data_IF_923653872954
#
_entry.id   IF_923653872954
#
_cell.length_a   1.000
_cell.length_b   1.000
_cell.length_c   1.000
_cell.angle_alpha   90.00
_cell.angle_beta   90.00
_cell.angle_gamma   90.00
#
_symmetry.space_group_name_H-M   'P 1'
#
loop_
_entity.id
_entity.type
_entity.pdbx_description
1 polymer ?
#
# COMPACT_ATOMS: atom_id res chain seq x y z
N UNK A 1 -18.42 -1.40 13.28
CA UNK A 1 -18.06 -0.40 12.12
C UNK A 1 -18.51 -1.91 10.94
N UNK A 2 -18.96 -1.49 9.55
CA UNK A 2 -19.10 -2.64 8.29
C UNK A 2 -17.81 -3.08 7.82
N UNK A 3 -17.89 -4.37 6.93
CA UNK A 3 -16.79 -4.44 6.45
C UNK A 3 -16.98 -4.92 5.15
N UNK A 4 -16.00 -3.51 4.15
CA UNK A 4 -16.22 -3.59 3.03
C UNK A 4 -15.60 -4.95 1.83
N UNK A 5 -14.09 -5.23 2.53
CA UNK A 5 -13.38 -6.75 1.78
C UNK A 5 -13.28 -7.19 2.91
N UNK A 6 -13.77 -8.98 3.64
CA UNK A 6 -13.51 -10.25 4.08
C UNK A 6 -12.67 -11.00 2.91
N UNK A 7 -11.52 -11.32 3.61
CA UNK A 7 -10.81 -12.62 2.99
C UNK A 7 -10.30 -13.35 4.07
N UNK A 8 -10.64 -14.43 4.36
CA UNK A 8 -10.26 -15.36 5.01
C UNK A 8 -9.76 -16.70 4.22
N UNK A 9 -8.31 -17.12 4.87
CA UNK A 9 -7.33 -18.19 4.47
C UNK A 9 -7.42 -18.72 2.97
N UNK A 10 -7.41 -17.18 2.02
CA UNK A 10 -7.52 -17.35 0.27
C UNK A 10 -6.17 -18.40 0.47
N UNK A 11 -6.62 -18.50 -0.70
CA UNK A 11 -5.40 -20.12 -1.47
C UNK A 11 -5.69 -19.41 -3.19
N UNK A 12 -4.19 -19.45 -3.68
CA UNK A 12 -4.66 -19.57 -5.09
C UNK A 12 -3.20 -20.10 -5.74
N UNK A 13 -2.86 -21.40 -6.57
CA UNK A 13 -2.22 -21.82 -7.21
C UNK A 13 -2.48 -21.19 -8.44
N UNK A 14 -0.88 -21.24 -9.39
CA UNK A 14 -0.71 -21.66 -10.75
C UNK A 14 0.53 -22.73 -11.22
N UNK A 15 -0.25 -23.78 -11.52
CA UNK A 15 0.87 -25.22 -11.60
C UNK A 15 1.67 -24.53 -10.32
N UNK A 16 3.04 -25.17 -9.94
CA UNK A 16 3.89 -25.66 -8.86
C UNK A 16 3.97 -23.85 -7.72
N UNK A 17 3.23 -22.69 -8.23
CA UNK A 17 3.45 -21.88 -7.82
C UNK A 17 2.35 -21.64 -6.62
N UNK A 18 2.04 -21.44 -5.52
CA UNK A 18 1.69 -20.74 -4.81
C UNK A 18 1.43 -19.00 -4.80
N UNK A 19 0.51 -18.19 -5.54
CA UNK A 19 0.44 -16.74 -5.49
C UNK A 19 -0.33 -16.23 -4.41
N UNK A 20 -1.32 -17.24 -4.19
CA UNK A 20 -1.83 -16.95 -2.32
C UNK A 20 -1.77 -18.03 -1.75
N UNK A 21 -1.70 -17.87 -0.23
CA UNK A 21 -1.08 -19.25 0.51
C UNK A 21 -1.75 -18.66 2.12
N UNK A 22 -3.15 -19.01 1.90
CA UNK A 22 -3.60 -18.26 3.22
C UNK A 22 -3.99 -16.97 3.75
N UNK A 23 -4.31 -15.86 2.15
CA UNK A 23 -4.39 -14.99 2.80
C UNK A 23 -5.54 -14.56 3.19
N UNK A 24 -5.41 -13.50 4.47
CA UNK A 24 -6.57 -12.96 5.21
C UNK A 24 -6.73 -11.58 4.96
N UNK A 25 -7.31 -10.49 4.67
CA UNK A 25 -7.15 -9.39 4.67
C UNK A 25 -8.75 -9.07 4.70
N UNK A 26 -8.86 -7.37 5.95
CA UNK A 26 -9.77 -7.31 6.40
C UNK A 26 -10.12 -5.86 6.15
N UNK A 27 -10.94 -5.13 4.89
CA UNK A 27 -11.20 -3.32 4.75
C UNK A 27 -12.65 -3.13 5.63
N UNK A 28 -11.90 -1.95 6.17
CA UNK A 28 -13.54 -1.36 7.04
C UNK A 28 -14.41 -0.57 6.09
N UNK A 29 -15.54 -0.59 5.91
CA UNK A 29 -16.24 1.06 5.09
C UNK A 29 -15.65 2.37 5.52
N UNK A 30 -15.56 3.08 4.70
CA UNK A 30 -14.79 4.17 4.58
C UNK A 30 -13.55 4.14 5.32
N UNK A 31 -12.50 3.66 5.05
CA UNK A 31 -11.32 3.53 5.11
C UNK A 31 -10.52 3.73 3.64
N UNK A 32 -9.16 4.02 3.79
CA UNK A 32 -8.06 4.45 3.01
C UNK A 32 -6.78 3.06 3.25
N UNK A 33 -7.24 1.89 2.78
CA UNK A 33 -6.75 0.63 3.40
C UNK A 33 -5.56 0.12 1.98
N UNK A 34 -4.01 0.54 2.75
CA UNK A 34 -2.92 0.23 1.97
C UNK A 34 -2.69 -1.68 1.71
N UNK A 35 -2.67 -1.89 0.49
CA UNK A 35 -2.00 -3.21 0.51
C UNK A 35 -0.41 -3.26 -0.28
N UNK A 36 0.30 -3.26 0.99
CA UNK A 36 1.76 -3.42 0.74
C UNK A 36 2.24 -4.55 0.09
N UNK A 37 3.93 -4.27 -0.32
CA UNK A 37 4.49 -5.65 -0.78
C UNK A 37 5.02 -5.55 -2.25
N UNK A 38 6.50 -6.45 -2.34
CA UNK A 38 6.87 -6.57 -3.77
C UNK A 38 5.89 -6.51 -4.40
N UNK A 39 6.80 -6.75 -5.87
CA UNK A 39 6.33 -7.29 -6.75
C UNK A 39 6.37 -8.85 -6.89
N UNK A 40 5.00 -9.66 -7.19
CA UNK A 40 5.11 -11.24 -7.04
C UNK A 40 4.60 -11.72 -5.69
N UNK A 41 4.28 -10.79 -4.29
CA UNK A 41 3.93 -10.83 -2.96
C UNK A 41 2.64 -11.15 -3.57
N UNK A 42 1.65 -11.36 -4.49
CA UNK A 42 0.40 -11.64 -4.37
C UNK A 42 -0.33 -10.62 -4.54
N UNK A 43 -0.41 -9.62 -4.65
CA UNK A 43 -1.25 -8.19 -4.56
C UNK A 43 -2.30 -8.27 -5.71
N UNK A 44 -1.79 -8.68 -6.85
CA UNK A 44 -2.83 -8.31 -8.41
C UNK A 44 -3.60 -9.61 -8.04
N UNK A 45 -3.17 -10.90 -7.53
CA UNK A 45 -3.61 -12.25 -7.36
C UNK A 45 -5.14 -11.92 -6.74
N UNK A 46 -4.79 -11.60 -5.09
CA UNK A 46 -5.92 -10.75 -4.79
C UNK A 46 -6.89 -10.11 -4.97
N UNK A 47 -6.15 -8.80 -5.80
CA UNK A 47 -7.13 -8.13 -6.27
C UNK A 47 -8.38 -8.82 -7.68
N UNK A 48 -7.62 -9.85 -8.50
CA UNK A 48 -8.23 -10.48 -9.12
C UNK A 48 -9.01 -11.11 -8.70
N UNK A 49 -9.13 -11.69 -7.54
CA UNK A 49 -10.27 -12.86 -7.04
C UNK A 49 -11.16 -11.98 -6.40
N UNK A 50 -10.55 -10.65 -5.55
CA UNK A 50 -11.62 -10.04 -5.03
C UNK A 50 -12.64 -8.93 -6.29
N UNK A 51 -12.67 -8.83 -7.55
CA UNK A 51 -13.19 -8.64 -8.61
C UNK A 51 -14.17 -9.67 -9.49
N UNK A 52 -13.77 -10.98 -8.77
CA UNK A 52 -14.07 -11.97 -9.35
C UNK A 52 -14.06 -12.22 -10.61
N UNK A 53 -12.51 -11.97 -11.63
CA UNK A 53 -11.71 -11.82 -12.60
C UNK A 53 -10.83 -13.65 -12.56
N UNK A 54 -10.58 -13.75 -11.29
CA UNK A 54 -10.10 -15.03 -11.28
C UNK A 54 -10.77 -15.79 -9.66
N UNK A 55 -11.47 -17.56 -9.60
CA UNK A 55 -11.54 -17.91 -8.78
C UNK A 55 -10.44 -18.68 -7.88
N UNK A 56 -10.56 -18.64 -6.44
CA UNK A 56 -9.69 -19.11 -5.92
C UNK A 56 -9.96 -20.53 -5.74
N UNK A 57 -8.99 -21.34 -4.66
CA UNK A 57 -8.79 -22.50 -4.93
C UNK A 57 -9.52 -23.31 -3.69
N UNK A 58 -9.07 -22.43 -2.63
CA UNK A 58 -9.94 -22.62 -1.12
C UNK A 58 -9.83 -20.71 -0.99
N UNK A 59 -10.65 -21.26 0.37
CA UNK A 59 -10.68 -19.81 1.37
C UNK A 59 -11.92 -19.07 1.47
N UNK A 60 -12.25 -18.13 1.98
CA UNK A 60 -13.51 -17.40 1.78
C UNK A 60 -13.24 -15.44 1.64
N UNK A 61 -14.00 -15.32 1.15
CA UNK A 61 -14.01 -13.80 -0.05
C UNK A 61 -15.16 -13.21 0.05
N UNK A 62 -15.82 -12.03 1.01
CA UNK A 62 -16.46 -11.22 0.65
C UNK A 62 -16.48 -9.39 0.06
N UNK A 63 -17.11 -9.38 -0.93
CA UNK A 63 -16.66 -7.61 -0.71
C UNK A 63 -18.34 -6.99 -1.22
N UNK A 64 -17.99 -5.72 -0.42
CA UNK A 64 -19.14 -5.37 0.15
C UNK A 64 -20.52 -5.95 0.33
N UNK A 65 -20.72 -7.19 1.10
CA UNK A 65 -21.44 -8.32 1.55
C UNK A 65 -21.99 -9.17 0.83
N UNK A 66 -21.24 -8.79 -0.44
CA UNK A 66 -21.52 -10.25 -1.59
C UNK A 66 -20.64 -11.29 -1.85
N UNK A 67 -20.80 -12.10 -2.86
CA UNK A 67 -19.20 -13.40 -3.08
C UNK A 67 -18.95 -13.03 -4.42
N UNK A 68 -17.50 -12.52 -4.66
CA UNK A 68 -17.45 -11.56 -6.02
C UNK A 68 -17.52 -12.66 -7.16
N UNK A 69 -18.15 -14.16 -7.00
CA UNK A 69 -17.84 -14.83 -8.11
C UNK A 69 -19.05 -14.51 -8.70
N UNK A 70 -19.95 -14.79 -7.74
CA UNK A 70 -21.55 -15.54 -7.75
C UNK A 70 -22.15 -13.99 -8.14
N UNK A 71 -22.18 -13.22 -7.33
CA UNK A 71 -22.87 -11.86 -7.01
C UNK A 71 -21.57 -11.02 -8.33
N UNK A 72 -21.19 -10.78 -9.05
CA UNK A 72 -19.94 -10.34 -9.87
C UNK A 72 -20.96 -9.10 -10.22
N UNK A 73 -21.68 -9.00 -11.28
CA UNK A 73 -22.04 -7.83 -12.23
C UNK A 73 -23.02 -7.08 -10.85
N UNK A 74 -23.52 -7.54 -10.06
CA UNK A 74 -24.34 -6.61 -8.95
C UNK A 74 -22.85 -5.77 -8.77
N UNK A 75 -22.03 -6.29 -8.08
CA UNK A 75 -21.02 -5.66 -7.34
C UNK A 75 -20.16 -4.81 -8.29
N UNK A 76 -19.72 -5.36 -9.28
CA UNK A 76 -18.92 -3.75 -10.06
C UNK A 76 -19.69 -2.69 -10.55
N UNK A 77 -21.37 -2.84 -10.31
CA UNK A 77 -22.26 -1.65 -10.18
C UNK A 77 -21.55 -0.37 -8.88
N UNK A 78 -21.15 -1.07 -8.00
CA UNK A 78 -20.46 -0.65 -6.39
C UNK A 78 -19.13 -0.53 -6.44
N UNK A 79 -18.39 -0.76 -7.63
CA UNK A 79 -16.62 0.06 -7.41
C UNK A 79 -16.44 0.13 -8.57
N UNK A 80 -14.96 0.88 -8.40
CA UNK A 80 -13.93 1.22 -9.40
C UNK A 80 -12.91 0.37 -9.49
N UNK A 81 -12.72 -0.08 -10.64
CA UNK A 81 -11.24 -0.17 -10.41
C UNK A 81 -10.29 0.58 -11.57
N UNK A 82 -8.86 0.80 -11.11
CA UNK A 82 -8.01 1.13 -11.61
C UNK A 82 -6.49 -0.37 -11.85
N UNK A 83 -6.20 -0.88 -12.84
CA UNK A 83 -5.88 -1.73 -13.48
C UNK A 83 -4.01 -1.40 -12.87
N UNK A 84 -3.04 -2.01 -12.54
CA UNK A 84 -1.62 -1.52 -12.25
C UNK A 84 -1.11 -0.97 -14.03
N UNK A 85 -1.74 -2.19 -14.71
CA UNK A 85 -1.42 -1.98 -16.38
C UNK A 85 -2.14 -1.81 -17.21
N UNK A 86 -2.55 -0.68 -17.69
CA UNK A 86 -4.10 0.09 -18.35
C UNK A 86 -3.65 -0.50 -19.92
N UNK A 87 -4.46 -1.24 -20.14
CA UNK A 87 -4.57 -1.49 -21.75
C UNK A 87 -6.09 -1.26 -22.33
N UNK A 88 -6.12 -0.64 -23.22
CA UNK A 88 -6.96 0.35 -23.65
C UNK A 88 -7.04 -0.35 -25.39
N UNK A 89 -8.48 -0.18 -26.16
CA UNK A 89 -8.50 -0.44 -27.00
C UNK A 89 -7.95 0.46 -28.22
N UNK A 90 -7.47 0.00 -29.29
CA UNK A 90 -6.43 0.80 -29.61
C UNK A 90 -6.77 2.03 -30.48
N UNK A 91 -7.86 1.97 -31.44
CA UNK A 91 -8.83 2.54 -32.06
C UNK A 91 -9.62 3.30 -31.40
N UNK A 92 -10.33 3.42 -30.13
CA UNK A 92 -11.30 4.17 -29.13
C UNK A 92 -10.32 5.81 -28.97
N UNK A 93 -10.89 6.67 -28.65
CA UNK A 93 -10.58 7.74 -28.10
C UNK A 93 -10.39 7.51 -26.53
N UNK A 94 -9.54 8.32 -25.67
CA UNK A 94 -9.25 8.61 -24.42
C UNK A 94 -10.83 8.53 -23.65
N UNK A 95 -11.80 9.50 -24.38
CA UNK A 95 -12.59 9.92 -23.58
C UNK A 95 -13.93 8.47 -24.20
N UNK A 96 -14.03 8.14 -24.94
CA UNK A 96 -14.92 7.17 -25.34
C UNK A 96 -14.44 5.63 -24.58
N UNK A 97 -13.22 5.76 -24.21
CA UNK A 97 -12.85 4.44 -23.18
C UNK A 97 -13.24 4.77 -21.50
N UNK A 98 -13.03 6.04 -21.36
CA UNK A 98 -13.52 6.71 -20.17
C UNK A 98 -15.04 6.55 -19.86
N UNK A 99 -15.91 6.74 -21.12
CA UNK A 99 -17.67 6.52 -20.65
C UNK A 99 -17.65 4.94 -21.04
N UNK A 100 -16.91 4.70 -21.57
CA UNK A 100 -17.40 2.94 -21.67
C UNK A 100 -17.29 2.29 -20.26
N UNK A 101 -15.66 2.68 -19.64
CA UNK A 101 -15.67 2.66 -18.67
C UNK A 101 -16.56 2.72 -17.20
N UNK A 102 -16.74 4.04 -17.34
CA UNK A 102 -17.71 4.32 -16.64
C UNK A 102 -19.50 3.88 -16.68
N UNK A 103 -19.87 3.79 -17.91
CA UNK A 103 -21.16 3.09 -18.04
C UNK A 103 -21.13 1.92 -17.41
N UNK A 104 -19.91 0.71 -17.52
CA UNK A 104 -19.60 -0.38 -16.74
C UNK A 104 -19.95 -0.38 -15.13
N UNK A 105 -19.54 0.50 -14.60
CA UNK A 105 -19.28 0.77 -13.29
C UNK A 105 -20.35 2.12 -12.93
N UNK A 106 -21.60 2.00 -13.65
CA UNK A 106 -23.22 2.43 -12.93
C UNK A 106 -23.18 4.29 -13.50
N UNK A 107 -21.79 4.69 -14.37
CA UNK A 107 -22.43 5.77 -14.92
C UNK A 107 -21.00 6.71 -14.20
N UNK A 108 -20.70 7.82 -15.09
CA UNK A 108 -20.24 9.14 -14.42
C UNK A 108 -20.51 10.05 -14.31
N UNK A 109 -20.60 10.86 -12.95
CA UNK A 109 -20.67 12.37 -12.84
C UNK A 109 -19.77 13.03 -13.94
N UNK A 110 -20.63 14.10 -14.89
CA UNK A 110 -20.42 14.84 -16.22
C UNK A 110 -19.39 16.00 -15.62
N UNK A 111 -19.67 16.64 -14.81
CA UNK A 111 -18.93 17.90 -13.90
C UNK A 111 -17.16 17.46 -13.56
N UNK A 112 -17.76 15.89 -12.76
CA UNK A 112 -16.29 15.43 -12.34
C UNK A 112 -15.92 14.94 -13.19
N UNK A 113 -16.06 14.06 -14.60
CA UNK A 113 -15.10 13.98 -15.65
C UNK A 113 -14.20 14.96 -15.99
N UNK A 114 -15.49 16.32 -16.30
CA UNK A 114 -14.28 17.35 -17.54
C UNK A 114 -13.53 17.71 -16.34
N UNK A 115 -13.50 18.04 -14.60
CA UNK A 115 -12.79 18.39 -13.80
C UNK A 115 -11.44 17.59 -13.71
N UNK A 116 -11.65 16.30 -13.83
CA UNK A 116 -10.64 15.08 -13.78
C UNK A 116 -10.02 15.35 -15.20
N UNK A 117 -10.37 15.50 -16.29
CA UNK A 117 -9.92 15.51 -17.24
C UNK A 117 -8.77 17.00 -17.36
N UNK A 118 -9.26 18.26 -16.65
CA UNK A 118 -8.41 19.53 -16.46
C UNK A 118 -6.93 19.10 -15.59
N UNK A 119 -7.31 18.10 -14.20
CA UNK A 119 -6.81 18.29 -12.79
C UNK A 119 -5.19 17.28 -13.61
N UNK A 120 -5.73 15.82 -14.43
CA UNK A 120 -5.12 15.59 -15.20
C UNK A 120 -3.91 15.35 -16.42
N UNK A 121 -4.46 16.81 -16.73
CA UNK A 121 -3.78 17.40 -17.85
C UNK A 121 -3.88 16.18 -19.20
N UNK A 122 -5.07 15.24 -19.28
CA UNK A 122 -5.92 14.35 -20.20
C UNK A 122 -6.50 15.34 -20.91
N UNK A 123 -5.88 15.29 -22.64
CA UNK A 123 -6.83 15.56 -24.16
C UNK A 123 -7.60 13.93 -24.16
N UNK A 124 -9.08 13.99 -23.99
CA UNK A 124 -9.96 13.08 -24.23
C UNK A 124 -10.23 12.21 -25.74
N UNK A 125 -9.55 13.37 -26.53
CA UNK A 125 -9.81 13.22 -28.26
C UNK A 125 -8.91 12.45 -29.08
N UNK A 126 -7.48 12.15 -28.14
CA UNK A 126 -6.59 11.76 -28.45
C UNK A 126 -7.02 9.62 -28.12
N UNK A 127 -6.36 9.62 -29.67
CA UNK A 127 -6.81 7.62 -29.33
C UNK A 127 -5.58 7.03 -28.54
N UNK A 128 -6.48 6.27 -28.23
CA UNK A 128 -5.61 5.10 -26.97
C UNK A 128 -4.12 5.13 -27.42
N UNK A 129 -3.93 4.49 -29.16
CA UNK A 129 -2.68 4.11 -29.34
C UNK A 129 -1.49 5.20 -29.45
N UNK A 130 -2.26 6.09 -29.26
CA UNK A 130 -1.06 7.50 -29.07
C UNK A 130 -0.68 7.83 -27.68
N UNK A 131 -1.26 7.43 -26.58
CA UNK A 131 -1.19 7.43 -25.28
C UNK A 131 0.29 6.85 -24.79
N UNK A 132 1.04 7.72 -24.30
CA UNK A 132 2.23 7.10 -22.87
C UNK A 132 1.87 6.22 -21.88
N UNK A 133 2.47 5.14 -21.64
CA UNK A 133 1.93 4.20 -20.42
C UNK A 133 0.87 5.53 -19.15
N UNK A 134 1.89 6.37 -18.86
CA UNK A 134 1.32 7.41 -18.33
C UNK A 134 0.00 7.65 -18.30
N UNK A 135 -0.39 8.25 -19.84
CA UNK A 135 -1.92 8.92 -19.93
C UNK A 135 -2.73 7.90 -20.18
N UNK A 136 -2.45 6.47 -20.35
CA UNK A 136 -3.42 5.45 -20.38
C UNK A 136 -3.86 5.43 -18.83
N UNK A 137 -2.79 5.29 -17.88
CA UNK A 137 -3.07 5.52 -16.66
C UNK A 137 -4.46 6.44 -16.18
N UNK A 138 -3.83 7.47 -16.57
CA UNK A 138 -4.83 8.74 -16.44
C UNK A 138 -6.35 8.49 -16.70
N UNK A 139 -6.30 7.98 -17.93
CA UNK A 139 -7.38 7.50 -18.67
C UNK A 139 -8.02 6.25 -17.71
N UNK A 140 -7.92 5.32 -16.74
CA UNK A 140 -8.14 4.64 -16.27
C UNK A 140 -8.47 5.12 -14.67
N UNK A 141 -7.79 6.23 -14.20
CA UNK A 141 -7.95 7.03 -13.05
C UNK A 141 -9.16 8.07 -13.27
N UNK A 142 -9.25 8.85 -14.36
CA UNK A 142 -10.40 9.71 -14.75
C UNK A 142 -11.95 8.75 -14.71
N UNK A 143 -11.67 7.55 -15.56
CA UNK A 143 -13.31 6.69 -15.12
C UNK A 143 -13.13 6.32 -13.82
N UNK A 144 -12.42 5.92 -13.22
CA UNK A 144 -13.08 5.60 -11.69
C UNK A 144 -13.10 6.41 -10.90
N UNK A 145 -12.34 7.63 -10.28
CA UNK A 145 -12.76 8.50 -10.04
C UNK A 145 -13.86 9.66 -10.39
N UNK A 146 -14.48 9.65 -11.33
CA UNK A 146 -15.38 10.19 -11.78
C UNK A 146 -16.88 9.59 -11.47
N UNK A 147 -16.61 8.06 -11.53
CA UNK A 147 -17.55 7.23 -10.80
C UNK A 147 -18.49 7.47 -9.00
N UNK A 148 -19.33 7.13 -9.12
CA UNK A 148 -19.83 7.21 -7.47
C UNK A 148 -20.06 6.30 -7.22
N UNK A 149 -19.26 5.66 -6.32
CA UNK A 149 -19.17 4.00 -6.05
C UNK A 149 -18.57 4.13 -4.48
N UNK A 150 -19.06 2.42 -4.06
CA UNK A 150 -18.46 2.56 -2.65
C UNK A 150 -17.21 1.89 -2.73
N UNK A 151 -16.58 1.64 -3.55
CA UNK A 151 -15.36 1.18 -2.73
C UNK A 151 -14.65 1.24 -4.50
N UNK A 152 -13.04 1.88 -4.10
CA UNK A 152 -12.23 2.05 -4.68
C UNK A 152 -11.06 0.81 -5.14
N UNK A 153 -10.87 0.19 -5.86
CA UNK A 153 -9.38 -0.85 -5.90
C UNK A 153 -8.90 -0.11 -6.94
N UNK A 154 -7.84 0.02 -6.65
CA UNK A 154 -6.52 1.06 -7.04
C UNK A 154 -5.02 -0.07 -7.02
N UNK A 155 -5.20 -0.43 -7.79
CA UNK A 155 -3.49 -1.56 -8.24
C UNK A 155 -2.66 -0.90 -9.13
N UNK A 156 -1.78 -0.10 -7.50
CA UNK A 156 -0.09 0.42 -8.26
C UNK A 156 -0.63 1.93 -9.27
N UNK A 157 -1.95 2.29 -8.89
CA UNK A 157 -2.84 3.46 -9.48
C UNK A 157 -1.35 4.67 -10.48
N UNK A 158 -0.30 5.19 -9.30
CA UNK A 158 0.34 5.65 -9.79
C UNK A 158 1.84 5.40 -10.96
N UNK A 159 1.43 4.51 -10.99
CA UNK A 159 2.71 4.10 -12.12
C UNK A 159 2.98 4.26 -13.21
N UNK A 160 3.55 4.91 -13.34
CA UNK A 160 4.09 5.66 -14.52
C UNK A 160 3.38 7.24 -15.05
N UNK A 161 3.18 7.61 -13.83
CA UNK A 161 2.86 9.41 -13.35
C UNK A 161 3.80 9.99 -13.57
N UNK A 162 4.08 11.43 -13.34
CA UNK A 162 4.92 11.95 -13.24
C UNK A 162 4.38 12.92 -12.05
N UNK A 163 5.69 13.42 -11.07
CA UNK A 163 5.22 13.45 -9.39
C UNK A 163 4.15 14.50 -9.78
N UNK A 164 3.69 15.28 -10.60
CA UNK A 164 2.70 16.39 -10.38
C UNK A 164 1.24 15.61 -10.42
N UNK A 165 1.00 14.91 -10.85
CA UNK A 165 0.51 13.77 -11.40
C UNK A 165 0.07 12.56 -10.19
N UNK A 166 1.05 12.35 -9.70
CA UNK A 166 1.03 12.01 -8.20
C UNK A 166 0.45 12.47 -7.66
N UNK A 167 0.55 13.64 -7.40
CA UNK A 167 0.03 14.82 -6.03
C UNK A 167 -1.12 14.74 -6.41
N UNK A 168 -1.69 14.83 -7.93
CA UNK A 168 -3.51 15.04 -8.08
C UNK A 168 -3.71 13.98 -7.89
N UNK A 169 -2.88 12.92 -8.00
CA UNK A 169 -3.72 11.59 -7.77
C UNK A 169 -4.01 11.30 -6.18
N UNK A 170 -3.05 11.70 -5.38
CA UNK A 170 -3.34 12.39 -3.83
C UNK A 170 -4.27 12.78 -3.50
N UNK A 171 -4.62 14.29 -3.83
CA UNK A 171 -5.66 14.92 -3.51
C UNK A 171 -6.52 14.18 -4.02
N UNK A 172 -7.20 13.80 -4.94
CA UNK A 172 -7.88 12.82 -4.94
C UNK A 172 -8.29 11.51 -4.42
N UNK A 173 -7.67 10.58 -3.85
CA UNK A 173 -7.81 9.77 -2.68
C UNK A 173 -8.10 10.26 -1.54
N UNK A 174 -7.43 11.64 -0.62
CA UNK A 174 -7.93 12.59 0.25
C UNK A 174 -9.26 12.76 0.05
N UNK A 175 -9.88 13.41 -1.17
CA UNK A 175 -11.18 13.44 -1.30
C UNK A 175 -12.33 12.61 -1.03
N UNK A 176 -12.09 11.41 -1.28
CA UNK A 176 -12.68 10.34 -1.52
C UNK A 176 -12.78 9.81 0.05
N UNK A 177 -11.54 9.96 0.51
CA UNK A 177 -11.23 9.58 2.05
C UNK A 177 -12.15 10.32 2.94
N UNK A 178 -12.46 12.11 2.87
CA UNK A 178 -13.39 12.90 3.29
C UNK A 178 -14.58 12.72 2.87
N UNK A 179 -15.46 12.00 2.12
CA UNK A 179 -15.98 11.94 1.59
C UNK A 179 -16.98 10.85 2.22
N UNK A 180 -16.18 9.65 2.91
CA UNK A 180 -16.56 8.45 3.36
C UNK A 180 -16.05 7.30 2.33
N UNK A 181 -15.53 7.46 1.31
CA UNK A 181 -15.49 6.41 0.52
C UNK A 181 -14.58 5.57 0.96
N UNK A 182 -14.72 4.36 0.56
CA UNK A 182 -13.59 2.92 0.86
C UNK A 182 -12.93 2.79 -0.54
N UNK A 183 -11.45 3.01 -0.02
CA UNK A 183 -10.15 2.54 -1.48
C UNK A 183 -9.42 1.59 -0.45
N UNK A 184 -8.98 0.92 -1.60
CA UNK A 184 -7.89 -0.51 -1.02
C UNK A 184 -7.07 0.41 -2.48
N UNK A 185 -6.12 0.26 -1.91
CA UNK A 185 -5.02 1.30 -2.59
C UNK A 185 -3.56 0.07 -2.50
N UNK A 186 -3.26 -0.81 -3.82
CA UNK A 186 -1.85 -2.31 -3.50
C UNK A 186 -0.88 -0.65 -3.84
N UNK A 187 0.03 -1.18 -3.60
CA UNK A 187 1.49 -0.21 -3.55
C UNK A 187 2.65 -0.99 -3.29
N UNK A 188 3.86 -0.84 -3.94
CA UNK A 188 5.31 -1.53 -3.38
C UNK A 188 5.97 0.17 -2.70
N UNK A 189 5.45 1.20 -2.68
CA UNK A 189 5.88 2.38 -2.59
C UNK A 189 5.63 2.80 -0.90
N UNK A 190 6.35 2.71 -0.73
CA UNK A 190 5.78 2.89 1.37
C UNK A 190 5.58 4.62 1.35
N UNK A 191 5.83 5.57 0.71
CA UNK A 191 5.76 7.13 1.01
C UNK A 191 4.18 7.39 0.39
N UNK A 192 4.30 6.47 -0.48
CA UNK A 192 2.89 6.66 -1.13
C UNK A 192 1.55 6.49 0.33
N UNK A 193 1.62 5.14 0.89
CA UNK A 193 0.56 4.40 1.52
C UNK A 193 0.92 4.96 3.02
N UNK A 194 2.09 5.56 3.67
CA UNK A 194 1.96 6.25 4.73
C UNK A 194 1.55 8.19 4.38
N UNK A 195 1.33 8.25 3.28
CA UNK A 195 0.56 9.95 2.77
C UNK A 195 -0.64 9.77 2.97
N UNK A 196 -1.44 8.05 2.45
CA UNK A 196 -2.77 8.21 2.14
C UNK A 196 -3.93 7.54 2.74
N UNK A 197 -3.21 6.01 3.87
CA UNK A 197 -3.88 5.35 4.25
C UNK A 197 -4.04 5.15 5.99
N UNK A 198 -5.28 4.98 6.28
CA UNK A 198 -4.96 5.13 7.66
C UNK A 198 -4.90 3.59 8.31
N UNK A 199 -5.09 2.49 7.21
CA UNK A 199 -4.47 1.09 7.66
C UNK A 199 -3.82 0.13 6.66
N UNK A 200 -2.60 -0.19 7.21
CA UNK A 200 -2.05 -1.11 6.18
C UNK A 200 -1.94 -2.74 6.35
N UNK A 201 -2.04 -3.70 4.91
CA UNK A 201 -1.94 -5.03 5.37
C UNK A 201 -0.42 -4.97 4.38
N UNK A 202 0.40 -5.93 5.17
CA UNK A 202 2.05 -6.18 4.34
C UNK A 202 1.85 -7.24 3.79
N UNK A 203 1.91 -7.97 2.82
CA UNK A 203 1.75 -8.73 2.10
C UNK A 203 2.53 -9.15 1.73
N UNK A 204 3.58 -10.77 1.83
CA UNK A 204 5.02 -11.54 1.57
C UNK A 204 4.04 -12.85 0.83
N UNK A 205 4.53 -13.60 0.12
CA UNK A 205 4.65 -14.95 -0.36
C UNK A 205 3.10 -15.26 -0.17
N UNK A 206 1.74 -14.55 -0.56
CA UNK A 206 0.75 -14.83 -1.06
C UNK A 206 0.12 -14.44 0.65
N UNK A 207 1.11 -14.52 1.83
CA UNK A 207 0.49 -13.57 2.97
C UNK A 207 0.35 -12.66 3.67
N UNK A 208 -0.75 -12.18 4.48
CA UNK A 208 -0.76 -10.93 5.44
C UNK A 208 -0.02 -11.29 6.50
N UNK A 209 1.42 -10.88 6.06
CA UNK A 209 2.49 -10.86 7.34
C UNK A 209 1.94 -9.70 8.43
N UNK A 210 1.82 -8.55 8.07
CA UNK A 210 1.64 -7.72 9.56
C UNK A 210 0.30 -6.88 9.14
N UNK A 211 -1.06 -6.38 9.81
CA UNK A 211 -1.93 -5.63 9.36
C UNK A 211 -2.20 -4.76 10.91
N UNK A 212 -2.28 -3.48 10.53
CA UNK A 212 -2.70 -2.56 11.48
C UNK A 212 -2.87 -1.55 10.80
N UNK A 213 -2.85 -0.33 11.64
CA UNK A 213 -3.02 1.62 11.51
C UNK A 213 -1.54 1.91 11.23
N UNK A 214 -1.52 2.98 10.99
CA UNK A 214 0.20 3.17 10.98
C UNK A 214 0.62 4.01 12.21
N UNK A 215 -0.28 3.95 12.89
CA UNK A 215 0.13 4.08 14.28
C UNK A 215 0.68 3.14 15.24
N UNK A 216 0.10 1.97 15.44
CA UNK A 216 0.09 0.47 15.71
C UNK A 216 0.99 0.09 14.98
N UNK A 217 1.39 -0.20 13.73
CA UNK A 217 2.56 -0.52 12.88
C UNK A 217 3.72 -0.17 13.37
N UNK A 218 3.81 1.33 13.55
CA UNK A 218 4.87 2.26 13.98
C UNK A 218 5.37 2.37 15.63
N UNK A 219 4.50 1.70 16.36
CA UNK A 219 4.81 0.96 17.72
C UNK A 219 5.25 -0.10 17.82
N UNK A 220 4.92 -1.31 16.90
CA UNK A 220 6.19 -2.49 16.72
C UNK A 220 7.35 -2.02 16.53
N UNK A 221 7.87 -1.15 15.85
CA UNK A 221 9.21 -0.82 15.37
C UNK A 221 9.68 -0.04 16.36
N UNK A 222 11.00 0.30 16.18
CA UNK A 222 12.09 0.91 17.11
C UNK A 222 12.38 2.25 17.02
N UNK A 223 12.31 2.93 17.90
CA UNK A 223 12.92 4.80 17.57
C UNK A 223 14.42 4.46 17.24
N UNK A 224 14.85 5.10 16.01
CA UNK A 224 16.58 5.14 16.07
C UNK A 224 17.13 6.34 16.52
N UNK A 225 18.00 6.54 17.37
CA UNK A 225 18.54 7.45 18.23
C UNK A 225 20.04 7.53 17.52
N UNK A 226 20.33 9.21 17.28
CA UNK A 226 21.46 9.18 17.45
C UNK A 226 22.09 10.86 18.37
N UNK A 227 22.98 10.42 19.20
CA UNK A 227 23.23 11.24 20.78
C UNK A 227 23.93 11.41 20.39
N UNK A 228 24.85 13.01 20.99
CA UNK A 228 26.19 13.40 21.00
C UNK A 228 26.26 13.95 22.36
N UNK A 229 27.04 13.15 23.15
CA UNK A 229 26.91 13.89 24.92
C UNK A 229 28.47 14.26 24.95
N UNK A 230 28.43 15.47 26.36
CA UNK A 230 29.21 15.85 26.73
C UNK A 230 30.74 15.20 27.09
N UNK A 231 30.09 13.77 27.95
CA UNK A 231 30.71 12.94 28.51
C UNK A 231 30.25 11.44 28.36
N UNK A 232 31.04 10.59 27.80
CA UNK A 232 31.45 8.84 27.44
C UNK A 232 29.77 8.63 28.37
N UNK A 233 29.24 8.05 27.64
CA UNK A 233 28.15 7.49 28.53
C UNK A 233 28.35 5.93 28.59
N UNK A 234 27.86 5.27 29.75
CA UNK A 234 28.11 4.17 30.16
C UNK A 234 26.45 3.54 30.79
N UNK A 235 26.62 2.08 30.40
CA UNK A 235 25.28 1.55 31.04
C UNK A 235 24.58 0.88 30.11
N UNK A 236 24.31 1.64 29.30
CA UNK A 236 23.12 1.77 27.88
C UNK A 236 22.74 0.36 27.28
N UNK A 237 23.68 -0.65 27.29
CA UNK A 237 22.98 -2.12 26.49
C UNK A 237 22.65 -2.81 27.98
N UNK A 238 22.58 -2.12 29.29
CA UNK A 238 21.51 -2.72 30.39
C UNK A 238 20.37 -2.39 30.33
N UNK A 239 20.00 -1.57 29.51
CA UNK A 239 19.09 -0.65 29.92
C UNK A 239 18.09 -1.71 28.71
N UNK A 240 16.75 -1.98 29.52
CA UNK A 240 15.53 -2.90 28.85
C UNK A 240 15.29 -2.59 27.34
N UNK A 241 14.95 -2.76 26.33
CA UNK A 241 14.46 -2.39 25.41
C UNK A 241 15.46 -1.42 24.40
N UNK A 242 17.04 -1.28 24.76
CA UNK A 242 17.95 -0.88 24.02
C UNK A 242 18.43 -1.98 22.89
N UNK A 243 18.32 -1.12 21.41
CA UNK A 243 18.95 -2.48 20.27
C UNK A 243 20.28 -1.98 19.60
N UNK A 244 21.40 -2.29 18.86
CA UNK A 244 21.43 -1.74 18.02
C UNK A 244 22.97 -0.76 18.32
N UNK A 245 22.97 -1.00 19.62
CA UNK A 245 23.93 -0.15 20.16
C UNK A 245 25.30 0.33 19.91
N UNK A 246 25.93 1.33 19.42
CA UNK A 246 26.89 1.25 18.86
C UNK A 246 27.79 2.83 19.11
N UNK A 247 28.96 2.70 19.80
CA UNK A 247 29.07 3.92 20.75
C UNK A 247 30.67 4.52 20.29
N UNK A 248 31.09 5.57 19.40
CA UNK A 248 31.82 6.17 19.14
C UNK A 248 32.22 7.12 19.80
N UNK A 249 33.09 7.40 20.60
CA UNK A 249 33.72 8.90 21.56
C UNK A 249 32.13 8.99 22.32
N UNK A 250 31.93 10.45 21.72
CA UNK A 250 30.86 11.09 22.85
C UNK A 250 29.40 11.18 21.85
N UNK A 251 29.62 9.97 20.21
CA UNK A 251 28.62 10.03 19.48
C UNK A 251 28.33 8.81 20.05
N UNK A 252 26.81 7.94 20.38
CA UNK A 252 25.87 7.19 20.63
C UNK A 252 24.86 7.01 19.15
N UNK A 253 24.87 5.65 19.05
CA UNK A 253 23.71 5.19 17.94
C UNK A 253 23.09 4.23 18.46
N UNK A 254 21.65 4.32 18.52
CA UNK A 254 20.87 3.07 19.40
C UNK A 254 19.84 2.93 18.85
N UNK A 255 19.38 1.81 19.12
CA UNK A 255 17.55 2.08 18.76
C UNK A 255 16.65 1.13 19.70
N UNK A 256 15.85 2.23 19.96
CA UNK A 256 14.82 2.06 21.22
C UNK A 256 13.59 1.50 20.87
N UNK A 257 13.02 0.81 22.10
CA UNK A 257 11.63 0.37 22.03
C UNK A 257 10.89 1.09 22.58
N UNK A 258 9.56 1.88 22.05
CA UNK A 258 8.77 2.72 22.57
C UNK A 258 8.57 2.86 23.46
N UNK A 259 8.62 1.75 24.12
CA UNK A 259 8.12 2.02 26.49
C UNK A 259 9.59 2.06 26.89
N UNK A 260 10.34 2.14 26.38
CA UNK A 260 11.99 2.67 26.98
C UNK A 260 12.34 3.41 26.58
N UNK A 261 11.29 4.25 25.86
CA UNK A 261 12.51 5.63 24.84
C UNK A 261 12.61 6.28 26.43
N UNK A 262 12.03 7.00 27.01
CA UNK A 262 11.57 7.70 28.27
C UNK A 262 12.87 7.41 29.40
N UNK A 263 12.77 6.25 29.82
CA UNK A 263 14.25 5.55 30.74
C UNK A 263 15.63 5.67 29.87
N UNK A 264 15.37 5.61 28.23
CA UNK A 264 16.86 5.83 27.60
C UNK A 264 16.93 7.47 27.68
N UNK A 265 16.48 8.34 27.53
CA UNK A 265 16.25 9.65 27.25
C UNK A 265 16.43 10.02 28.21
N UNK A 266 16.39 9.87 29.73
CA UNK A 266 16.75 10.51 30.87
C UNK A 266 18.05 9.83 31.30
N UNK A 267 18.54 8.48 30.82
CA UNK A 267 20.22 7.69 31.42
C UNK A 267 21.25 9.11 30.33
N UNK A 268 20.34 9.56 29.13
CA UNK A 268 21.45 10.09 27.98
C UNK A 268 21.56 11.59 28.30
N UNK A 269 20.18 12.00 29.05
CA UNK A 269 20.54 13.15 30.06
C UNK A 269 21.67 13.62 30.78
N UNK A 270 21.81 12.16 31.77
CA UNK A 270 22.66 12.50 32.78
C UNK A 270 24.42 12.50 32.24
N UNK A 271 24.45 12.49 31.08
CA UNK A 271 25.77 12.69 30.22
C UNK A 271 25.77 13.96 29.58
N UNK A 272 25.04 14.65 29.51
CA UNK A 272 25.24 16.01 29.13
C UNK A 272 25.13 15.91 27.20
N UNK A 273 23.76 16.01 26.95
CA UNK A 273 23.50 15.56 25.31
C UNK A 273 24.17 16.75 24.63
N UNK A 274 24.31 16.92 23.59
CA UNK A 274 24.71 18.02 22.94
C UNK A 274 24.00 18.42 21.59
N UNK A 275 23.65 17.14 21.17
CA UNK A 275 22.63 16.91 19.83
C UNK A 275 22.04 15.86 20.26
N UNK A 276 20.49 15.69 19.41
CA UNK A 276 19.85 14.37 19.71
C UNK A 276 18.97 14.61 18.41
N UNK A 277 19.07 13.14 17.90
CA UNK A 277 18.22 13.44 16.44
C UNK A 277 17.62 11.91 17.16
N UNK A 278 16.06 12.02 16.85
CA UNK A 278 15.57 11.03 17.00
C UNK A 278 14.36 10.56 15.63
N UNK A 279 14.44 9.74 15.24
CA UNK A 279 13.80 9.39 13.80
C UNK A 279 12.89 8.49 14.60
N UNK A 280 11.80 8.65 14.27
CA UNK A 280 10.45 7.92 14.86
C UNK A 280 10.63 6.48 13.86
N UNK A 281 9.65 5.24 14.09
CA UNK A 281 10.04 4.12 13.05
C UNK A 281 9.42 4.27 11.90
N UNK A 282 9.69 4.19 10.75
CA UNK A 282 9.31 4.00 9.14
C UNK A 282 8.67 3.04 9.14
N UNK A 283 7.96 2.68 8.41
CA UNK A 283 7.33 1.38 7.67
C UNK A 283 8.32 0.69 6.83
N UNK A 284 9.44 1.79 6.40
CA UNK A 284 10.43 0.96 5.58
C UNK A 284 11.32 0.32 6.29
N UNK A 285 11.40 0.32 8.13
CA UNK A 285 12.36 -0.47 8.73
C UNK A 285 11.40 -1.80 9.00
N UNK A 286 10.07 -1.87 9.04
CA UNK A 286 8.60 -3.08 8.71
C UNK A 286 9.31 -3.53 7.85
N UNK A 287 8.93 -3.35 6.70
CA UNK A 287 9.32 -3.63 5.32
C UNK A 287 10.76 -3.93 5.04
N UNK A 288 11.78 -4.15 5.61
CA UNK A 288 13.11 -4.44 5.30
C UNK A 288 12.88 -5.37 6.51
N UNK A 289 12.90 -5.63 7.80
CA UNK A 289 12.54 -6.69 8.42
C UNK A 289 12.16 -8.01 7.76
N UNK A 290 10.77 -7.49 7.29
CA UNK A 290 10.26 -8.73 6.57
C UNK A 290 11.08 -9.15 5.34
N UNK A 291 11.62 -8.33 4.63
CA UNK A 291 12.21 -8.47 3.18
C UNK A 291 13.88 -8.98 3.20
N UNK A 292 14.50 -8.22 4.67
CA UNK A 292 15.51 -8.24 4.35
C UNK A 292 16.49 -9.70 4.88
N UNK A 293 15.52 -10.61 5.52
CA UNK A 293 15.82 -11.76 5.59
C UNK A 293 16.07 -12.78 3.84
N UNK A 294 15.22 -12.57 3.39
CA UNK A 294 15.49 -13.18 1.73
C UNK A 294 16.76 -12.46 0.84
N UNK A 295 17.05 -11.64 1.42
CA UNK A 295 18.42 -10.87 0.71
C UNK A 295 19.12 -11.74 1.26
N UNK A 296 19.48 -12.26 2.57
CA UNK A 296 20.27 -12.93 2.90
C UNK A 296 20.42 -14.67 2.19
N UNK A 297 18.98 -15.15 2.08
CA UNK A 297 18.87 -16.13 1.98
C UNK A 297 19.15 -16.59 -0.02
N UNK A 298 18.73 -15.31 -0.33
CA UNK A 298 19.91 -15.28 -2.22
C UNK A 298 21.05 -15.58 -2.31
N UNK A 299 22.20 -14.73 -1.28
CA UNK A 299 23.13 -14.67 -1.46
C UNK A 299 23.89 -15.63 -1.06
N UNK A 300 23.21 -16.73 -0.35
CA UNK A 300 24.12 -18.04 0.06
C UNK A 300 24.44 -19.06 -0.99
N UNK A 301 25.22 -19.01 -1.66
CA UNK A 301 25.84 -20.18 -3.01
C UNK A 301 24.96 -21.94 -2.06
N UNK A 302 24.59 -22.39 -3.40
CA UNK A 302 24.07 -23.50 -2.81
C UNK A 302 25.59 -24.23 -2.77
N UNK A 303 26.37 -24.43 -2.11
CA UNK A 303 27.80 -25.68 -1.55
C UNK A 303 27.46 -26.97 -1.54
N UNK A 304 27.76 -27.70 -2.29
CA UNK A 304 27.85 -28.89 -2.56
C UNK A 304 27.41 -29.51 -1.78
N UNK A 305 26.32 -30.52 -1.72
CA UNK A 305 26.03 -31.86 -1.47
C UNK A 305 27.00 -32.83 -2.79
N UNK A 306 27.81 -33.15 -2.20
CA UNK A 306 28.72 -34.64 -2.99
C UNK A 306 28.10 -35.42 -2.34
#
# INVERSE_FOLDING_TARGET
MTTAISVSGLVKGFGSVHALDGLDLEVATGEVHGFLGPNGAGKSTAIRVLLGLLRADSGRVRLLGGDPWADAVALHRRLAYVPGDVTLWPQVTGGEAIDLLGRLQGGLDPARRAELLERFDLDPRKRARTYSKGNRQKVALVAALASDVELYVLDEPTSGLDPLMEATFQDEVRRLRAEGRTVLLSSHVLAEVEALCDRVSIVRHGRAVQSGSLTELRHLTRTSMVVETARPVSGLAGLPGVHDLSVDGGRVRLDVDGDALDAVVRHLAGAGVRSLTSTPPTLEELFLRHYGEDLHEEQTPAAVRS
#
